data_IF_450698048522
#
_entry.id   IF_450698048522
#
_cell.length_a   1.000
_cell.length_b   1.000
_cell.length_c   1.000
_cell.angle_alpha   90.00
_cell.angle_beta   90.00
_cell.angle_gamma   90.00
#
_symmetry.space_group_name_H-M   'P 1'
#
loop_
_entity.id
_entity.type
_entity.pdbx_description
1 polymer ?
#
# COMPACT_ATOMS: atom_id res chain seq x y z
N UNK A 1 37.27 -52.07 -22.04
CA UNK A 1 36.69 -50.21 -22.13
C UNK A 1 35.31 -50.15 -21.21
N UNK A 2 35.98 -49.76 -19.94
CA UNK A 2 34.56 -49.79 -19.26
C UNK A 2 33.71 -48.67 -19.42
N UNK A 3 32.34 -48.55 -19.66
CA UNK A 3 31.34 -47.19 -19.19
C UNK A 3 29.74 -47.93 -18.85
N UNK A 4 29.33 -47.98 -17.93
CA UNK A 4 28.45 -48.31 -17.85
C UNK A 4 27.68 -46.82 -17.51
N UNK A 5 26.52 -47.23 -18.25
CA UNK A 5 26.05 -45.70 -18.49
C UNK A 5 24.91 -45.44 -17.08
N UNK A 6 25.90 -45.11 -16.06
CA UNK A 6 24.55 -44.51 -15.00
C UNK A 6 23.56 -43.55 -15.45
N UNK A 7 22.63 -44.05 -15.96
CA UNK A 7 21.30 -43.20 -15.66
C UNK A 7 20.38 -43.39 -14.21
N UNK A 8 21.12 -42.32 -13.68
CA UNK A 8 20.21 -41.94 -12.21
C UNK A 8 18.87 -41.89 -12.76
N UNK A 9 17.72 -43.32 -11.90
CA UNK A 9 16.51 -42.68 -12.15
C UNK A 9 16.27 -41.72 -10.75
N UNK A 10 15.86 -40.39 -11.72
CA UNK A 10 15.41 -39.30 -10.52
C UNK A 10 14.36 -40.19 -9.81
N UNK A 11 14.70 -40.40 -8.46
CA UNK A 11 13.63 -41.21 -7.47
C UNK A 11 12.77 -40.08 -7.17
N UNK A 12 11.55 -39.52 -7.65
CA UNK A 12 10.93 -38.48 -7.38
C UNK A 12 10.46 -38.67 -5.81
N UNK A 13 10.94 -37.50 -5.06
CA UNK A 13 10.25 -38.02 -3.23
C UNK A 13 8.78 -38.87 -3.00
N UNK A 14 9.20 -40.04 -2.76
CA UNK A 14 7.77 -40.29 -2.25
C UNK A 14 6.92 -39.59 -0.91
N UNK A 15 5.93 -38.53 -1.79
CA UNK A 15 5.60 -37.86 -0.47
C UNK A 15 4.42 -38.54 0.09
N UNK A 16 4.36 -40.48 -0.26
CA UNK A 16 3.47 -40.83 0.45
C UNK A 16 3.65 -41.39 1.86
N UNK A 17 4.11 -40.42 2.80
CA UNK A 17 4.45 -40.72 4.06
C UNK A 17 3.16 -40.90 4.78
N UNK A 18 2.47 -41.90 5.13
CA UNK A 18 1.11 -41.01 5.75
C UNK A 18 1.36 -40.80 7.17
N UNK A 19 1.31 -39.61 7.20
CA UNK A 19 0.70 -38.41 8.18
C UNK A 19 -0.52 -39.17 8.33
N UNK A 20 -0.73 -39.50 9.43
CA UNK A 20 -1.81 -39.81 10.02
C UNK A 20 -3.24 -38.54 9.40
N UNK A 21 -4.02 -38.42 8.82
CA UNK A 21 -5.06 -37.62 9.06
C UNK A 21 -5.70 -37.21 10.12
N UNK A 22 -4.74 -36.25 10.67
CA UNK A 22 -5.28 -35.05 11.58
C UNK A 22 -5.52 -34.30 10.26
N UNK A 23 -6.92 -33.09 10.52
CA UNK A 23 -7.54 -32.31 9.44
C UNK A 23 -6.30 -30.97 9.51
N UNK A 24 -5.30 -31.11 8.37
CA UNK A 24 -4.23 -29.97 8.23
C UNK A 24 -5.29 -28.70 7.88
N UNK A 25 -5.68 -27.78 8.64
CA UNK A 25 -6.26 -27.04 8.69
C UNK A 25 -6.08 -25.74 7.57
N UNK A 26 -4.75 -25.75 7.37
CA UNK A 26 -4.04 -24.83 6.10
C UNK A 26 -4.62 -25.44 5.02
N UNK A 27 -4.29 -26.45 4.97
CA UNK A 27 -4.69 -27.71 3.70
C UNK A 27 -6.23 -27.55 3.07
N UNK A 28 -6.93 -27.70 4.11
CA UNK A 28 -8.71 -27.65 4.21
C UNK A 28 -8.42 -26.08 3.89
N UNK A 29 -8.75 -24.36 4.63
CA UNK A 29 -8.30 -23.76 4.21
C UNK A 29 -8.48 -23.11 3.12
N UNK A 30 -7.06 -23.89 2.34
CA UNK A 30 -6.38 -23.59 0.96
C UNK A 30 -7.40 -24.33 -0.14
N UNK A 31 -8.19 -25.35 0.62
CA UNK A 31 -9.14 -26.15 -0.44
C UNK A 31 -9.94 -25.15 -0.58
N UNK A 32 -10.96 -24.25 0.01
CA UNK A 32 -11.86 -23.61 0.34
C UNK A 32 -11.58 -22.61 -0.08
N UNK A 33 -10.81 -21.58 0.13
CA UNK A 33 -10.25 -20.46 -0.88
C UNK A 33 -9.86 -20.56 -2.18
N UNK A 34 -9.81 -22.00 -2.56
CA UNK A 34 -9.68 -22.53 -4.67
C UNK A 34 -11.02 -22.46 -4.68
N UNK A 35 -11.94 -23.18 -4.03
CA UNK A 35 -12.88 -23.28 -4.79
C UNK A 35 -14.25 -21.76 -4.67
N UNK A 36 -13.66 -21.01 -3.51
CA UNK A 36 -14.62 -20.02 -3.12
C UNK A 36 -14.05 -19.28 -4.94
N UNK A 37 -12.87 -18.47 -4.73
CA UNK A 37 -12.35 -18.42 -5.96
C UNK A 37 -12.57 -19.18 -7.03
N UNK A 38 -13.38 -20.10 -7.30
CA UNK A 38 -13.90 -20.59 -8.89
C UNK A 38 -14.87 -20.16 -8.77
N UNK A 39 -16.05 -20.12 -7.43
CA UNK A 39 -17.04 -19.61 -7.51
C UNK A 39 -17.35 -18.06 -7.57
N UNK A 40 -16.42 -16.99 -7.57
CA UNK A 40 -16.17 -15.65 -8.02
C UNK A 40 -15.77 -15.80 -9.18
N UNK A 41 -14.87 -16.41 -9.94
CA UNK A 41 -14.64 -16.76 -11.63
C UNK A 41 -16.44 -16.61 -11.73
N UNK A 42 -16.82 -17.79 -11.52
CA UNK A 42 -18.17 -18.28 -12.10
C UNK A 42 -18.91 -17.30 -12.54
N UNK A 43 -19.28 -16.63 -11.14
CA UNK A 43 -19.90 -15.34 -11.10
C UNK A 43 -19.75 -13.97 -11.56
N UNK A 44 -18.54 -13.67 -11.96
CA UNK A 44 -17.77 -12.29 -12.31
C UNK A 44 -18.07 -12.62 -13.83
N UNK A 45 -18.28 -14.19 -14.83
CA UNK A 45 -18.63 -14.23 -15.92
C UNK A 45 -20.15 -14.11 -16.07
N UNK A 46 -21.12 -14.40 -15.47
CA UNK A 46 -22.37 -13.88 -15.81
C UNK A 46 -22.81 -12.54 -15.32
N UNK A 47 -22.32 -12.24 -13.79
CA UNK A 47 -22.64 -10.80 -13.97
C UNK A 47 -21.41 -10.05 -12.96
N UNK A 48 -20.31 -9.33 -13.70
CA UNK A 48 -19.57 -8.93 -13.15
C UNK A 48 -19.56 -7.68 -12.07
N UNK A 49 -21.04 -6.99 -12.50
CA UNK A 49 -21.25 -6.09 -11.49
C UNK A 49 -21.72 -6.50 -9.66
N UNK A 50 -21.52 -8.13 -9.58
CA UNK A 50 -21.83 -8.73 -8.03
C UNK A 50 -20.74 -8.98 -7.22
N UNK A 51 -19.28 -8.52 -8.66
CA UNK A 51 -18.46 -8.69 -7.44
C UNK A 51 -17.77 -6.74 -7.08
N UNK A 52 -17.01 -7.03 -6.45
CA UNK A 52 -16.53 -6.17 -6.01
C UNK A 52 -14.83 -5.40 -6.87
N UNK A 53 -15.05 -4.45 -7.70
CA UNK A 53 -14.17 -4.07 -8.88
C UNK A 53 -12.73 -3.96 -8.18
N UNK A 54 -12.53 -4.06 -7.19
CA UNK A 54 -10.73 -4.95 -6.58
C UNK A 54 -10.77 -6.10 -6.75
N UNK A 55 -11.44 -6.89 -7.10
CA UNK A 55 -11.53 -8.76 -6.79
C UNK A 55 -11.88 -8.98 -8.78
N UNK A 56 -11.94 -8.09 -9.46
CA UNK A 56 -12.40 -8.09 -10.52
C UNK A 56 -11.45 -7.45 -11.87
N UNK A 57 -10.70 -7.78 -12.17
CA UNK A 57 -9.63 -7.60 -13.46
C UNK A 57 -8.84 -5.96 -12.94
N UNK A 58 -7.92 -5.87 -13.91
CA UNK A 58 -7.08 -4.49 -13.72
C UNK A 58 -8.09 -3.55 -14.38
N UNK A 59 -9.09 -3.54 -14.98
CA UNK A 59 -9.96 -2.61 -16.36
C UNK A 59 -11.02 -2.44 -15.15
N UNK A 60 -10.97 -1.45 -14.94
CA UNK A 60 -12.16 -0.36 -13.95
C UNK A 60 -13.93 -0.90 -14.99
N UNK A 61 -14.59 -2.17 -15.11
CA UNK A 61 -15.63 -2.17 -16.08
C UNK A 61 -15.63 -3.98 -16.29
N UNK A 62 -14.88 -4.68 -15.88
CA UNK A 62 -14.80 -6.32 -16.37
C UNK A 62 -14.93 -6.62 -17.16
N UNK A 63 -14.25 -6.13 -18.48
CA UNK A 63 -13.84 -5.91 -19.55
C UNK A 63 -12.91 -7.04 -19.83
N UNK A 64 -12.07 -7.61 -18.90
CA UNK A 64 -10.67 -9.04 -19.32
C UNK A 64 -11.25 -9.96 -18.17
N UNK A 65 -12.07 -10.07 -17.86
CA UNK A 65 -12.54 -11.52 -17.01
C UNK A 65 -12.24 -11.83 -15.41
N UNK A 66 -12.10 -12.40 -14.70
CA UNK A 66 -11.69 -12.87 -13.06
C UNK A 66 -10.35 -12.62 -13.63
N UNK A 67 -9.26 -12.30 -12.15
CA UNK A 67 -8.29 -11.95 -11.93
C UNK A 67 -7.31 -13.47 -11.47
N UNK A 68 -5.92 -13.21 -12.37
CA UNK A 68 -5.05 -14.14 -11.80
C UNK A 68 -5.35 -14.79 -10.38
N UNK A 69 -4.63 -15.55 -10.47
CA UNK A 69 -4.90 -16.44 -8.84
C UNK A 69 -3.82 -15.26 -8.12
N UNK A 70 -2.98 -15.13 -8.88
CA UNK A 70 -1.56 -14.16 -8.02
C UNK A 70 -2.31 -12.40 -7.42
N UNK A 71 -2.77 -12.23 -8.89
CA UNK A 71 -3.88 -10.86 -8.31
C UNK A 71 -5.09 -11.17 -7.26
N UNK A 72 -5.76 -11.96 -7.70
CA UNK A 72 -6.86 -12.53 -6.36
C UNK A 72 -6.03 -12.55 -5.15
N UNK A 73 -5.04 -13.31 -4.98
CA UNK A 73 -4.61 -13.18 -3.62
C UNK A 73 -3.98 -11.79 -2.95
N UNK A 74 -3.37 -11.39 -4.11
CA UNK A 74 -2.66 -10.09 -3.44
C UNK A 74 -3.71 -9.01 -3.14
N UNK A 75 -4.93 -8.90 -3.42
CA UNK A 75 -5.99 -8.14 -3.19
C UNK A 75 -6.69 -8.43 -1.30
N UNK A 76 -6.66 -10.11 -1.33
CA UNK A 76 -6.99 -10.26 -0.21
C UNK A 76 -5.96 -10.56 0.91
N UNK A 77 -4.43 -10.97 0.75
CA UNK A 77 -3.94 -11.54 1.75
C UNK A 77 -2.92 -10.28 1.85
N UNK A 78 -2.54 -10.15 3.04
CA UNK A 78 -1.29 -8.91 3.55
C UNK A 78 -0.17 -9.78 2.65
N UNK A 79 0.98 -9.10 2.67
CA UNK A 79 2.72 -9.59 2.93
C UNK A 79 2.90 -10.03 1.72
N UNK A 80 2.18 -10.31 0.62
CA UNK A 80 2.45 -10.97 0.00
C UNK A 80 3.95 -11.08 -0.30
N UNK A 81 5.04 -11.95 -0.95
CA UNK A 81 6.33 -11.50 -1.41
C UNK A 81 6.52 -11.10 -2.90
N UNK A 82 6.74 -9.81 -3.35
CA UNK A 82 6.92 -9.22 -4.59
C UNK A 82 7.81 -9.77 -5.41
N UNK A 83 8.87 -10.15 -4.66
CA UNK A 83 10.03 -10.73 -5.68
C UNK A 83 10.22 -12.09 -5.59
N UNK A 84 10.53 -12.47 -6.89
CA UNK A 84 10.90 -13.65 -7.18
C UNK A 84 12.14 -13.89 -7.49
N UNK A 85 12.45 -14.26 -6.09
CA UNK A 85 13.75 -15.19 -6.42
C UNK A 85 14.09 -16.13 -7.47
N UNK A 86 15.03 -15.90 -8.87
CA UNK A 86 15.28 -16.86 -9.90
C UNK A 86 15.34 -18.18 -8.94
N UNK A 87 14.60 -18.57 -8.40
CA UNK A 87 14.46 -20.30 -8.05
C UNK A 87 14.41 -21.32 -8.80
N UNK A 88 14.94 -22.78 -8.52
CA UNK A 88 15.26 -23.45 -9.55
C UNK A 88 13.15 -24.41 -9.61
N UNK A 89 12.93 -24.09 -10.49
CA UNK A 89 11.60 -25.13 -10.53
C UNK A 89 11.78 -26.75 -10.76
N UNK A 90 10.85 -26.75 -10.03
CA UNK A 90 10.37 -28.21 -9.65
C UNK A 90 9.95 -29.24 -10.65
N UNK A 91 9.07 -30.52 -10.84
CA UNK A 91 8.58 -30.69 -11.98
C UNK A 91 7.54 -31.35 -10.39
N UNK A 92 6.29 -31.06 -10.26
CA UNK A 92 5.41 -31.77 -9.20
C UNK A 92 3.78 -31.97 -9.86
N UNK A 93 3.47 -33.06 -9.18
CA UNK A 93 1.88 -33.57 -9.45
C UNK A 93 1.29 -33.09 -8.44
N UNK A 94 0.35 -31.86 -8.81
CA UNK A 94 -0.17 -30.46 -8.35
C UNK A 94 -1.82 -30.77 -8.08
N UNK A 95 -1.82 -30.67 -6.68
CA UNK A 95 -3.57 -31.42 -6.20
C UNK A 95 -4.58 -30.19 -7.11
N UNK A 96 -5.39 -30.68 -8.08
CA UNK A 96 -6.28 -29.67 -8.61
C UNK A 96 -7.36 -28.41 -7.61
N UNK A 97 -7.23 -29.31 -6.40
CA UNK A 97 -8.55 -28.47 -5.67
C UNK A 97 -7.42 -27.45 -4.56
N UNK A 98 -6.02 -27.62 -4.86
CA UNK A 98 -5.28 -26.60 -3.90
C UNK A 98 -5.02 -25.41 -4.78
N UNK A 99 -5.45 -25.20 -6.20
CA UNK A 99 -4.68 -24.32 -7.27
C UNK A 99 -6.00 -23.02 -7.55
N UNK A 100 -5.29 -22.12 -7.39
CA UNK A 100 -5.65 -20.52 -7.94
C UNK A 100 -5.75 -20.62 -9.03
N UNK A 101 -6.79 -21.08 -10.13
CA UNK A 101 -7.24 -20.98 -11.42
C UNK A 101 -7.49 -19.21 -11.94
N UNK A 102 -7.81 -19.54 -13.17
CA UNK A 102 -8.05 -18.49 -13.35
C UNK A 102 -9.64 -18.76 -14.91
N UNK A 103 -10.49 -18.81 -14.44
CA UNK A 103 -11.93 -19.70 -15.39
C UNK A 103 -12.66 -18.86 -16.41
N UNK A 104 -11.82 -17.83 -17.03
CA UNK A 104 -12.41 -16.72 -17.76
C UNK A 104 -12.55 -17.37 -19.53
N UNK A 105 -11.94 -18.40 -19.31
CA UNK A 105 -12.71 -19.56 -20.87
C UNK A 105 -13.74 -20.36 -20.22
N UNK A 106 -14.28 -21.09 -21.49
CA UNK A 106 -15.72 -21.68 -21.37
C UNK A 106 -14.64 -22.82 -21.77
N UNK A 107 -14.07 -23.27 -20.51
CA UNK A 107 -13.34 -24.81 -20.22
C UNK A 107 -13.72 -25.47 -19.08
N UNK A 108 -14.63 -26.49 -18.71
CA UNK A 108 -15.22 -27.41 -19.75
C UNK A 108 -16.22 -26.74 -20.93
N UNK A 109 -16.07 -27.31 -22.00
CA UNK A 109 -17.39 -27.05 -22.68
C UNK A 109 -18.03 -28.66 -22.47
N UNK A 110 -19.47 -28.20 -21.58
CA UNK A 110 -20.12 -29.70 -21.03
C UNK A 110 -20.44 -30.44 -22.28
N UNK A 111 -20.02 -30.37 -24.15
CA UNK A 111 -20.79 -31.25 -24.84
C UNK A 111 -19.26 -31.46 -25.46
N UNK A 112 -17.85 -31.33 -24.90
CA UNK A 112 -16.73 -32.12 -25.53
C UNK A 112 -16.80 -33.67 -25.61
N UNK A 113 -16.09 -34.13 -26.02
CA UNK A 113 -16.47 -35.13 -26.90
C UNK A 113 -15.44 -36.28 -25.93
N UNK A 114 -15.69 -37.22 -25.70
CA UNK A 114 -14.84 -38.58 -24.94
C UNK A 114 -13.36 -38.65 -25.56
N UNK A 115 -13.50 -38.21 -27.08
CA UNK A 115 -12.17 -38.61 -27.33
C UNK A 115 -11.47 -37.04 -27.34
N UNK A 116 -11.93 -35.83 -27.39
CA UNK A 116 -11.30 -34.85 -27.26
C UNK A 116 -10.97 -35.15 -25.88
N UNK A 117 -11.67 -35.16 -24.95
CA UNK A 117 -10.86 -35.14 -23.45
C UNK A 117 -9.91 -35.72 -22.97
N UNK A 118 -10.23 -36.87 -23.76
CA UNK A 118 -8.94 -37.55 -23.65
C UNK A 118 -7.74 -37.30 -24.18
N UNK A 119 -8.15 -36.63 -25.48
CA UNK A 119 -6.43 -36.05 -25.95
C UNK A 119 -6.11 -35.16 -25.12
N UNK A 120 -6.91 -33.81 -24.22
CA UNK A 120 -6.47 -32.83 -23.56
C UNK A 120 -5.49 -33.74 -22.30
N UNK A 121 -6.40 -34.71 -21.65
CA UNK A 121 -5.95 -35.25 -20.70
C UNK A 121 -4.24 -35.79 -21.39
N UNK A 122 -3.99 -36.22 -22.42
CA UNK A 122 -2.64 -37.29 -22.62
C UNK A 122 -1.83 -36.23 -22.94
N UNK A 123 -2.75 -35.15 -23.52
CA UNK A 123 -1.67 -33.52 -23.58
C UNK A 123 -1.26 -32.69 -22.25
N UNK A 124 -2.08 -32.71 -21.22
CA UNK A 124 -1.74 -32.42 -19.90
C UNK A 124 -0.14 -33.13 -19.10
N UNK A 125 -0.57 -34.73 -19.80
CA UNK A 125 0.50 -35.49 -18.84
C UNK A 125 1.34 -35.31 -19.90
N UNK A 126 1.62 -34.88 -21.12
CA UNK A 126 2.50 -35.04 -21.62
C UNK A 126 3.92 -34.26 -21.39
N UNK A 127 5.36 -34.46 -22.55
CA UNK A 127 6.51 -33.58 -22.01
C UNK A 127 6.04 -31.72 -22.29
N UNK A 128 5.36 -31.76 -23.21
CA UNK A 128 5.04 -30.45 -23.91
C UNK A 128 3.85 -29.95 -22.84
N UNK A 129 2.97 -30.88 -22.04
CA UNK A 129 2.00 -29.92 -21.38
C UNK A 129 2.39 -29.67 -20.42
N UNK A 130 3.62 -30.32 -19.60
CA UNK A 130 4.30 -30.19 -18.45
C UNK A 130 4.87 -28.68 -18.64
N UNK A 131 6.04 -28.57 -20.29
CA UNK A 131 6.36 -27.45 -20.14
C UNK A 131 5.91 -26.57 -20.00
N UNK A 132 4.70 -26.39 -20.71
CA UNK A 132 3.44 -25.19 -20.70
C UNK A 132 2.76 -25.04 -19.66
N UNK A 133 3.26 -25.49 -18.66
CA UNK A 133 2.53 -25.51 -17.12
C UNK A 133 3.34 -24.94 -16.18
N UNK A 134 2.74 -24.05 -15.23
CA UNK A 134 3.89 -23.18 -14.74
C UNK A 134 2.72 -22.48 -13.71
N UNK A 135 3.01 -23.05 -12.11
CA UNK A 135 2.76 -22.62 -11.00
C UNK A 135 3.36 -21.84 -10.26
N UNK A 136 3.20 -20.94 -9.29
CA UNK A 136 4.27 -20.68 -7.93
C UNK A 136 2.83 -21.54 -6.65
N UNK A 137 4.24 -22.40 -6.25
CA UNK A 137 4.01 -22.76 -4.66
C UNK A 137 3.86 -21.96 -3.56
N UNK A 138 3.10 -21.83 -2.50
CA UNK A 138 3.46 -21.20 -0.90
C UNK A 138 3.02 -22.34 -0.31
N UNK A 139 3.93 -22.84 0.05
CA UNK A 139 4.11 -23.95 1.18
C UNK A 139 3.17 -23.63 2.65
N UNK A 140 3.42 -22.48 3.06
CA UNK A 140 2.84 -21.86 4.59
C UNK A 140 1.40 -22.12 4.08
N UNK A 141 0.91 -21.38 2.87
CA UNK A 141 -0.42 -21.41 2.96
C UNK A 141 -1.13 -22.74 2.04
N UNK A 142 -0.60 -23.60 1.74
CA UNK A 142 -0.59 -25.01 0.73
C UNK A 142 -1.67 -24.30 -0.25
N UNK A 143 -0.94 -23.87 -1.04
CA UNK A 143 -1.80 -22.59 -2.18
C UNK A 143 -0.91 -23.02 -3.27
N UNK A 144 -1.48 -23.17 -4.22
CA UNK A 144 -0.40 -23.16 -5.75
C UNK A 144 -1.53 -22.34 -6.32
N UNK A 145 -0.52 -21.56 -7.19
CA UNK A 145 -1.02 -19.92 -8.10
C UNK A 145 -0.74 -20.23 -9.53
N UNK A 146 -1.46 -20.25 -10.25
CA UNK A 146 -1.15 -20.79 -11.76
C UNK A 146 -0.84 -19.61 -12.77
N UNK A 147 0.32 -19.69 -12.72
CA UNK A 147 1.25 -18.45 -13.87
C UNK A 147 0.81 -18.99 -15.36
N UNK A 148 0.99 -20.19 -15.45
CA UNK A 148 0.85 -20.65 -17.01
C UNK A 148 -0.12 -22.44 -17.27
N UNK A 149 -0.96 -22.38 -17.76
CA UNK A 149 -1.74 -23.23 -17.74
C UNK A 149 -3.12 -23.09 -17.34
N UNK A 150 -3.30 -21.69 -16.19
CA UNK A 150 -4.56 -21.64 -15.54
C UNK A 150 -5.77 -22.13 -15.95
N UNK A 151 -6.25 -21.87 -17.72
CA UNK A 151 -7.43 -22.55 -18.09
C UNK A 151 -7.85 -23.96 -17.70
N UNK A 152 -6.37 -25.12 -17.69
CA UNK A 152 -6.34 -26.76 -17.22
C UNK A 152 -6.79 -26.96 -15.90
N UNK A 153 -7.01 -25.90 -14.91
CA UNK A 153 -7.48 -25.95 -13.55
C UNK A 153 -8.80 -26.29 -13.62
N UNK A 154 -9.56 -25.73 -14.02
CA UNK A 154 -11.45 -25.57 -14.32
C UNK A 154 -11.52 -27.00 -15.36
N UNK A 155 -10.69 -27.34 -15.97
CA UNK A 155 -11.22 -28.46 -16.96
C UNK A 155 -10.70 -29.81 -16.14
N UNK A 156 -9.67 -29.25 -15.30
CA UNK A 156 -9.55 -30.60 -14.68
C UNK A 156 -10.15 -31.08 -13.43
N UNK A 157 -10.73 -29.54 -12.88
CA UNK A 157 -12.01 -29.63 -11.45
C UNK A 157 -13.20 -30.24 -12.41
N UNK A 158 -13.66 -29.83 -13.28
CA UNK A 158 -14.90 -30.57 -14.01
C UNK A 158 -14.66 -31.58 -14.21
N UNK A 159 -13.46 -32.86 -14.70
CA UNK A 159 -13.46 -34.06 -14.72
C UNK A 159 -13.21 -34.45 -13.62
N UNK A 160 -13.28 -33.90 -12.39
CA UNK A 160 -12.59 -34.86 -11.44
C UNK A 160 -11.16 -35.48 -11.63
N UNK A 161 -10.25 -34.76 -11.94
CA UNK A 161 -9.00 -35.44 -12.33
C UNK A 161 -8.19 -34.63 -11.61
N UNK A 162 -7.43 -35.53 -10.71
CA UNK A 162 -6.77 -35.23 -9.07
C UNK A 162 -5.96 -34.14 -9.26
N UNK A 163 -5.15 -33.88 -9.99
CA UNK A 163 -3.42 -33.48 -10.10
C UNK A 163 -3.43 -33.35 -11.43
N UNK A 164 -2.18 -32.31 -11.55
CA UNK A 164 -2.22 -31.84 -12.98
C UNK A 164 -0.49 -31.63 -12.92
N UNK A 165 0.26 -31.92 -13.64
CA UNK A 165 2.01 -32.04 -13.46
C UNK A 165 2.06 -30.82 -14.44
N UNK A 166 3.28 -30.27 -13.27
CA UNK A 166 3.45 -28.72 -13.61
C UNK A 166 4.84 -28.60 -13.28
N UNK A 167 5.44 -27.71 -13.64
CA UNK A 167 6.90 -26.94 -13.36
C UNK A 167 6.42 -25.83 -12.14
N UNK A 168 6.80 -26.24 -11.24
CA UNK A 168 6.78 -25.03 -9.74
C UNK A 168 7.68 -24.76 -9.44
N UNK A 169 7.58 -23.05 -9.17
CA UNK A 169 8.54 -22.50 -8.60
C UNK A 169 7.47 -22.54 -6.78
N UNK A 170 8.63 -22.49 -6.03
CA UNK A 170 8.24 -21.98 -4.46
C UNK A 170 8.30 -20.72 -4.04
N UNK A 171 7.68 -20.12 -3.31
CA UNK A 171 7.62 -19.09 -2.50
C UNK A 171 7.09 -19.19 -1.38
N UNK A 172 8.01 -18.52 -0.21
CA UNK A 172 8.07 -18.59 1.28
C UNK A 172 6.93 -17.23 1.49
N UNK A 173 5.97 -17.82 2.47
CA UNK A 173 5.15 -16.85 2.62
C UNK A 173 6.13 -16.11 4.22
N UNK A 174 5.24 -15.16 4.80
CA UNK A 174 5.94 -14.72 5.99
C UNK A 174 5.71 -16.04 7.11
N UNK A 175 6.34 -16.02 7.93
CA UNK A 175 5.74 -17.07 9.32
C UNK A 175 4.44 -16.49 9.88
N UNK A 176 3.60 -17.26 10.47
CA UNK A 176 2.30 -16.99 10.78
C UNK A 176 2.70 -15.79 12.34
N UNK A 177 3.28 -16.06 12.66
CA UNK A 177 4.37 -15.13 14.31
C UNK A 177 4.87 -13.96 14.19
N UNK A 178 4.96 -13.66 12.86
CA UNK A 178 5.50 -12.85 12.20
C UNK A 178 4.28 -11.95 12.25
N UNK A 179 3.46 -11.89 11.67
CA UNK A 179 1.89 -11.34 10.99
C UNK A 179 0.75 -11.10 12.81
N UNK A 180 0.43 -10.29 12.81
CA UNK A 180 -1.01 -9.63 13.81
C UNK A 180 -2.11 -8.90 12.83
N UNK A 181 -3.12 -9.43 13.11
CA UNK A 181 -4.07 -9.03 12.52
C UNK A 181 -4.84 -8.21 13.93
N UNK A 182 -5.33 -6.82 13.72
CA UNK A 182 -6.37 -6.24 14.35
C UNK A 182 -7.29 -5.67 13.44
N UNK A 183 -8.06 -6.21 14.07
CA UNK A 183 -9.84 -6.24 14.36
C UNK A 183 -10.69 -4.98 14.82
N UNK A 184 -10.83 -3.92 14.06
CA UNK A 184 -11.49 -2.74 15.05
C UNK A 184 -12.77 -2.34 14.63
N UNK A 185 -13.65 -2.18 15.81
CA UNK A 185 -15.11 -1.72 15.12
C UNK A 185 -15.19 -0.60 15.54
N UNK A 186 -15.40 0.09 14.17
CA UNK A 186 -15.70 1.45 14.51
C UNK A 186 -17.07 1.39 13.82
N UNK A 187 -17.69 3.32 13.73
CA UNK A 187 -18.96 3.49 13.47
C UNK A 187 -19.39 3.12 12.55
N UNK A 188 -18.49 2.76 11.56
CA UNK A 188 -19.11 2.72 9.79
C UNK A 188 -18.91 1.14 9.81
N UNK A 189 -18.51 -0.10 10.71
CA UNK A 189 -18.17 -0.93 10.39
C UNK A 189 -17.17 -1.80 11.02
N UNK A 190 -16.73 -3.06 10.64
CA UNK A 190 -15.46 -3.22 10.92
C UNK A 190 -14.30 -3.34 10.09
N UNK A 191 -13.31 -2.40 10.58
CA UNK A 191 -11.93 -2.02 9.81
C UNK A 191 -10.55 -3.36 10.32
N UNK A 192 -9.90 -4.10 9.58
CA UNK A 192 -8.78 -4.93 9.31
C UNK A 192 -7.63 -4.85 8.63
N UNK A 193 -6.61 -4.83 10.22
CA UNK A 193 -5.14 -4.13 9.57
C UNK A 193 -4.49 -5.67 10.16
N UNK A 194 -3.32 -5.61 8.94
CA UNK A 194 -2.10 -6.63 9.26
C UNK A 194 -1.05 -6.24 9.69
N UNK A 195 -0.39 -6.35 10.53
CA UNK A 195 0.88 -6.24 10.96
C UNK A 195 1.98 -7.18 10.63
N UNK A 196 3.10 -6.71 10.37
CA UNK A 196 4.31 -7.66 10.16
C UNK A 196 5.67 -6.79 10.37
N UNK A 197 5.80 -8.08 11.79
CA UNK A 197 6.76 -7.50 12.71
C UNK A 197 6.92 -6.43 13.29
N UNK A 198 5.74 -5.96 13.80
CA UNK A 198 5.38 -4.89 14.86
C UNK A 198 5.96 -3.63 14.07
N UNK A 199 5.99 -3.52 12.62
CA UNK A 199 6.65 -2.50 11.72
C UNK A 199 5.87 -1.98 10.60
N UNK A 200 5.76 -3.32 9.76
CA UNK A 200 4.64 -2.91 8.81
C UNK A 200 3.60 -3.17 8.73
N UNK A 201 2.24 -2.30 8.40
CA UNK A 201 0.93 -2.14 8.42
C UNK A 201 0.47 -2.17 7.23
N UNK A 202 -0.90 -2.94 7.10
CA UNK A 202 -1.41 -3.27 5.23
C UNK A 202 -2.46 -3.54 5.73
N UNK A 203 -3.66 -2.60 5.14
CA UNK A 203 -5.35 -2.43 5.28
C UNK A 203 -6.03 -3.83 4.48
N UNK A 204 -6.68 -4.63 5.33
CA UNK A 204 -7.14 -5.80 4.81
C UNK A 204 -8.50 -5.49 4.27
N UNK A 205 -9.24 -5.14 3.13
CA UNK A 205 -9.54 -4.80 2.53
C UNK A 205 -11.15 -6.03 2.40
N UNK A 206 -10.41 -7.20 1.79
CA UNK A 206 -11.05 -8.23 1.83
C UNK A 206 -11.45 -9.63 2.98
N UNK A 207 -11.19 -8.78 4.16
CA UNK A 207 -11.02 -9.41 5.33
C UNK A 207 -11.94 -11.04 5.58
N UNK A 208 -13.09 -10.47 4.90
CA UNK A 208 -14.25 -11.85 4.76
C UNK A 208 -13.68 -13.41 4.11
N UNK A 209 -12.84 -13.12 2.98
CA UNK A 209 -11.73 -14.18 2.55
C UNK A 209 -10.35 -14.63 3.14
N UNK A 210 -9.49 -13.38 3.41
CA UNK A 210 -8.57 -13.43 4.28
C UNK A 210 -8.56 -14.27 5.81
N UNK A 211 -9.74 -13.71 6.17
CA UNK A 211 -9.12 -14.12 7.68
C UNK A 211 -9.58 -15.84 7.93
N UNK A 212 -10.35 -16.62 7.08
CA UNK A 212 -10.40 -18.16 7.53
C UNK A 212 -9.29 -18.68 6.91
N UNK A 213 -8.10 -18.36 5.81
CA UNK A 213 -6.74 -18.49 5.77
C UNK A 213 -5.98 -18.35 6.66
N UNK A 214 -5.78 -16.81 6.83
CA UNK A 214 -4.84 -16.25 8.10
C UNK A 214 -5.04 -16.91 9.41
N UNK A 215 -6.59 -17.18 10.26
CA UNK A 215 -6.73 -18.09 11.19
C UNK A 215 -5.92 -19.57 10.95
N UNK A 216 -6.32 -20.17 9.94
CA UNK A 216 -5.91 -21.81 9.51
C UNK A 216 -4.39 -21.61 9.73
N UNK A 217 -4.18 -20.71 9.16
CA UNK A 217 -2.19 -20.57 8.89
C UNK A 217 -1.90 -20.06 10.56
N UNK A 218 -2.76 -19.97 11.51
CA UNK A 218 -2.05 -19.46 12.56
C UNK A 218 -1.41 -18.38 12.78
N UNK A 219 -2.18 -17.15 12.31
CA UNK A 219 -2.05 -15.88 12.75
C UNK A 219 -2.85 -15.05 13.88
N UNK A 220 -2.29 -14.89 14.56
CA UNK A 220 -2.68 -13.98 15.64
C UNK A 220 -4.14 -13.17 15.39
N UNK A 221 -5.01 -13.01 15.64
CA UNK A 221 -6.49 -11.87 15.35
C UNK A 221 -6.61 -11.48 17.01
N UNK A 222 -6.45 -10.20 17.34
CA UNK A 222 -6.67 -9.33 18.60
C UNK A 222 -7.58 -8.01 18.18
N UNK A 223 -8.48 -7.98 19.13
CA UNK A 223 -9.48 -6.76 19.00
C UNK A 223 -9.03 -5.64 19.53
N UNK A 224 -8.10 -5.36 20.19
CA UNK A 224 -6.95 -4.61 21.15
C UNK A 224 -5.87 -3.82 19.76
N UNK A 225 -6.12 -2.81 20.00
CA UNK A 225 -5.24 -1.83 18.81
C UNK A 225 -4.02 -1.13 19.82
N UNK A 226 -2.73 -1.41 19.66
CA UNK A 226 -2.27 -1.20 20.82
C UNK A 226 -1.68 0.58 20.81
N UNK A 227 -1.78 1.15 22.52
CA UNK A 227 -1.60 2.14 22.59
C UNK A 227 -0.64 2.90 22.33
N UNK A 228 0.53 2.69 22.25
CA UNK A 228 1.68 3.15 21.86
C UNK A 228 1.81 3.36 20.29
N UNK A 229 0.67 2.64 19.43
CA UNK A 229 1.04 3.08 17.84
C UNK A 229 0.06 3.93 17.72
N UNK A 230 0.13 4.66 16.37
CA UNK A 230 -0.59 5.85 15.82
C UNK A 230 -2.03 5.16 15.41
N UNK A 231 -3.23 5.96 15.74
CA UNK A 231 -4.20 5.39 15.46
C UNK A 231 -4.69 4.99 14.02
N UNK A 232 -5.84 4.06 14.36
CA UNK A 232 -5.49 3.71 12.10
C UNK A 232 -6.12 4.98 11.31
N UNK A 233 -6.62 6.28 12.16
CA UNK A 233 -6.88 7.52 11.28
C UNK A 233 -5.66 8.51 10.92
N UNK A 234 -4.55 8.05 12.18
CA UNK A 234 -3.28 8.67 11.81
C UNK A 234 -2.72 8.26 10.92
N UNK A 235 -2.38 6.75 10.58
CA UNK A 235 -1.92 6.00 10.11
C UNK A 235 -2.34 6.45 8.35
N UNK A 236 -3.45 6.38 8.50
CA UNK A 236 -3.99 6.77 6.93
C UNK A 236 -3.59 8.32 7.11
N UNK A 237 -3.56 9.35 7.15
CA UNK A 237 -3.91 10.82 7.32
C UNK A 237 -2.21 11.08 6.96
N UNK A 238 -1.29 10.20 7.76
CA UNK A 238 0.23 10.60 7.32
C UNK A 238 1.03 9.35 6.44
N UNK A 239 0.27 8.34 5.92
CA UNK A 239 0.74 7.67 5.22
C UNK A 239 0.39 8.12 3.79
N UNK A 240 -0.22 8.51 3.26
CA UNK A 240 -0.58 9.15 1.85
C UNK A 240 1.09 9.53 0.96
N UNK A 241 1.94 9.92 1.70
CA UNK A 241 3.36 10.31 0.70
C UNK A 241 4.03 9.11 1.07
N UNK A 242 4.12 8.34 2.09
CA UNK A 242 5.14 7.38 2.78
C UNK A 242 4.68 6.35 2.16
N UNK A 243 3.63 5.33 1.48
CA UNK A 243 3.20 4.45 1.16
C UNK A 243 4.07 4.09 -0.15
N UNK A 244 5.11 3.21 -0.17
CA UNK A 244 5.75 2.44 -0.87
C UNK A 244 4.47 2.31 -2.61
N UNK A 245 5.45 1.61 -3.31
CA UNK A 245 4.40 0.79 -4.22
C UNK A 245 4.29 -0.24 -3.97
N UNK A 246 3.68 -0.82 -2.84
CA UNK A 246 2.83 -1.77 -2.49
C UNK A 246 1.76 -1.27 -1.54
N UNK A 247 1.44 -0.47 -0.65
CA UNK A 247 1.00 0.24 -0.25
C UNK A 247 0.91 -0.15 1.46
N UNK A 248 2.06 -0.64 1.69
CA UNK A 248 2.50 -1.01 2.79
C UNK A 248 2.81 0.60 3.65
N UNK A 249 2.35 0.52 4.92
CA UNK A 249 2.60 1.80 5.92
C UNK A 249 3.76 1.53 6.60
N UNK A 250 4.82 2.00 6.90
CA UNK A 250 5.71 1.79 8.08
C UNK A 250 5.21 2.64 9.46
N UNK A 251 5.48 1.61 10.31
CA UNK A 251 4.77 2.77 11.76
C UNK A 251 6.18 3.77 11.74
N UNK A 252 7.08 3.56 11.85
CA UNK A 252 8.35 4.11 12.58
C UNK A 252 8.39 5.43 11.48
N UNK A 253 8.08 5.76 10.19
CA UNK A 253 8.30 6.80 9.27
C UNK A 253 7.18 7.37 9.43
N UNK A 254 5.65 6.88 10.16
CA UNK A 254 4.53 7.86 10.39
C UNK A 254 4.78 8.35 12.03
N UNK A 255 5.38 7.98 12.91
CA UNK A 255 5.77 8.39 14.46
C UNK A 255 6.79 9.42 13.75
N UNK A 256 7.57 9.23 13.13
CA UNK A 256 8.88 10.42 12.54
C UNK A 256 8.18 11.35 11.83
N UNK A 257 7.44 11.38 11.50
CA UNK A 257 6.61 12.60 10.93
C UNK A 257 5.85 13.04 12.00
N UNK A 258 5.21 12.27 12.85
CA UNK A 258 4.30 13.20 13.46
C UNK A 258 4.79 14.07 14.72
N UNK A 259 6.14 13.24 15.02
CA UNK A 259 6.87 14.22 16.31
C UNK A 259 7.53 15.04 15.49
N UNK A 260 8.01 15.49 13.89
CA UNK A 260 8.38 16.13 13.08
C UNK A 260 6.81 17.52 13.20
N UNK A 261 5.67 17.05 12.75
CA UNK A 261 4.78 17.99 12.84
C UNK A 261 4.49 18.41 14.23
N UNK A 262 4.26 17.92 15.81
CA UNK A 262 4.20 18.20 16.28
C UNK A 262 5.66 19.29 16.97
N UNK A 263 6.47 19.40 16.58
CA UNK A 263 7.83 19.77 16.79
C UNK A 263 7.48 21.21 15.92
N UNK A 264 7.30 20.61 14.71
CA UNK A 264 6.79 22.27 14.26
C UNK A 264 5.88 23.15 14.60
N UNK A 265 4.39 22.53 15.12
CA UNK A 265 3.51 22.83 15.67
C UNK A 265 4.19 23.57 16.79
N UNK A 266 4.79 23.07 17.62
CA UNK A 266 4.74 23.64 19.10
C UNK A 266 6.08 24.72 18.68
N UNK A 267 7.28 24.71 17.55
CA UNK A 267 8.03 26.06 17.52
C UNK A 267 7.24 26.93 16.63
N UNK A 268 6.37 27.06 16.04
CA UNK A 268 5.59 27.64 15.45
C UNK A 268 4.24 28.75 16.15
N UNK A 269 4.04 27.94 17.35
CA UNK A 269 3.20 28.39 18.37
C UNK A 269 4.14 29.39 19.21
N UNK A 270 5.39 29.39 19.29
CA UNK A 270 6.16 30.11 19.80
C UNK A 270 6.53 31.56 19.48
N UNK A 271 5.68 32.66 20.13
CA UNK A 271 6.01 33.80 19.50
C UNK A 271 7.19 34.46 19.63
N UNK A 272 7.48 34.94 19.39
CA UNK A 272 9.33 35.79 19.02
C UNK A 272 8.91 37.09 18.64
N UNK A 273 9.51 38.46 19.51
CA UNK A 273 9.37 40.13 19.17
C UNK A 273 10.39 39.95 17.38
N UNK A 274 9.59 40.61 16.70
CA UNK A 274 10.28 41.21 15.63
C UNK A 274 9.28 42.39 14.66
N UNK A 275 10.08 42.89 13.87
CA UNK A 275 10.00 44.08 13.44
C UNK A 275 8.74 43.61 12.32
N UNK A 276 8.19 44.51 11.79
CA UNK A 276 6.89 44.83 11.14
C UNK A 276 7.81 43.59 9.78
N UNK A 277 8.96 44.43 9.53
CA UNK A 277 9.41 43.81 8.01
C UNK A 277 9.47 42.52 7.71
N UNK A 278 9.46 41.88 8.85
CA UNK A 278 10.21 40.38 9.54
C UNK A 278 8.54 39.15 9.17
N UNK A 279 7.48 39.92 9.00
CA UNK A 279 6.20 39.44 8.59
C UNK A 279 5.43 38.92 7.46
N UNK A 280 4.70 37.73 7.04
CA UNK A 280 4.60 37.65 5.41
C UNK A 280 3.59 38.68 4.94
N UNK A 281 3.09 39.41 5.31
CA UNK A 281 1.94 40.45 5.06
C UNK A 281 2.87 41.90 4.64
N UNK A 282 3.99 42.14 4.83
CA UNK A 282 4.07 43.49 5.29
C UNK A 282 5.33 44.36 4.18
N UNK A 283 6.09 43.22 3.06
CA UNK A 283 6.79 43.80 2.24
C UNK A 283 5.88 45.24 1.32
N UNK A 284 4.96 44.60 1.08
CA UNK A 284 4.29 45.88 0.24
C UNK A 284 3.77 47.25 1.06
N UNK A 285 3.29 47.04 2.47
CA UNK A 285 3.13 48.08 3.69
C UNK A 285 4.63 48.99 3.60
N UNK A 286 5.83 48.19 4.29
CA UNK A 286 6.71 49.34 4.52
C UNK A 286 7.65 49.50 2.95
N UNK A 287 7.09 49.08 1.74
CA UNK A 287 7.45 49.67 0.80
C UNK A 287 6.77 51.05 0.89
N UNK A 288 5.74 50.75 0.87
CA UNK A 288 4.09 52.05 0.95
C UNK A 288 4.90 53.21 1.97
N UNK A 289 5.32 52.89 3.24
CA UNK A 289 5.54 53.74 4.35
C UNK A 289 7.01 54.30 3.82
N UNK A 290 7.94 53.55 3.17
CA UNK A 290 9.33 54.46 3.25
C UNK A 290 9.79 55.17 1.98
N UNK A 291 8.66 55.09 0.99
CA UNK A 291 8.25 55.61 -0.53
C UNK A 291 7.65 57.38 0.52
N UNK A 292 6.25 56.63 1.60
CA UNK A 292 5.59 58.25 1.85
C UNK A 292 6.62 58.65 3.01
N UNK A 293 7.94 58.16 3.40
CA UNK A 293 8.63 59.22 4.75
C UNK A 293 9.56 59.80 3.49
N UNK A 294 10.45 59.49 2.29
CA UNK A 294 11.04 60.28 1.11
C UNK A 294 10.29 61.30 0.96
N UNK A 295 8.63 60.68 0.13
CA UNK A 295 7.75 62.03 0.36
C UNK A 295 8.00 62.96 0.70
N UNK A 296 7.58 62.98 1.93
CA UNK A 296 7.72 63.85 3.50
C UNK A 296 8.83 64.64 3.43
N UNK A 297 10.29 63.62 3.57
CA UNK A 297 11.60 64.07 3.65
C UNK A 297 11.67 65.56 2.48
N UNK A 298 11.33 65.40 1.21
CA UNK A 298 11.13 66.22 -0.23
C UNK A 298 10.51 67.28 0.41
N UNK A 299 9.27 67.31 0.71
CA UNK A 299 8.50 68.64 1.33
C UNK A 299 8.74 69.20 2.56
N UNK A 300 9.35 68.55 3.27
CA UNK A 300 10.19 68.96 4.88
C UNK A 300 11.03 69.76 4.06
N UNK A 301 12.16 69.54 2.83
CA UNK A 301 13.60 70.18 2.54
C UNK A 301 12.87 71.76 1.55
N UNK A 302 11.91 71.80 0.97
CA UNK A 302 11.13 72.90 0.54
C UNK A 302 10.28 73.81 1.53
N UNK A 303 10.11 73.37 2.46
CA UNK A 303 9.43 73.86 3.25
C UNK A 303 9.87 74.81 4.27
N UNK A 304 11.49 74.21 4.72
CA UNK A 304 12.44 74.73 5.44
C UNK A 304 13.00 76.28 4.65
N UNK A 305 12.95 76.08 3.28
CA UNK A 305 12.79 77.14 2.04
C UNK A 305 12.24 78.47 2.75
N UNK A 306 10.77 78.11 3.33
CA UNK A 306 9.71 79.22 2.88
C UNK A 306 9.75 79.48 4.59
N UNK A 307 9.63 80.73 5.01
CA UNK A 307 9.54 81.42 6.47
C UNK A 307 8.32 81.62 7.11
N UNK A 308 7.44 79.75 6.62
CA UNK A 308 6.09 80.03 7.26
C UNK A 308 5.65 78.89 8.47
N UNK A 309 5.42 79.30 9.12
CA UNK A 309 5.73 78.73 10.91
C UNK A 309 4.58 77.69 11.10
N UNK A 310 3.69 77.53 10.71
CA UNK A 310 2.66 76.11 10.33
C UNK A 310 2.86 75.33 9.15
N UNK A 311 3.53 75.72 8.27
CA UNK A 311 4.32 74.46 7.43
C UNK A 311 5.27 73.80 7.75
N UNK A 312 6.42 74.84 8.74
CA UNK A 312 6.97 73.91 9.64
C UNK A 312 6.56 73.01 10.46
N UNK A 313 5.64 73.26 11.15
CA UNK A 313 5.04 72.75 12.51
C UNK A 313 4.19 71.32 11.73
N UNK A 314 3.75 71.42 10.54
CA UNK A 314 3.18 70.33 10.41
C UNK A 314 4.47 69.39 9.58
N UNK A 315 5.24 69.88 8.85
CA UNK A 315 5.96 69.23 8.23
C UNK A 315 7.12 68.35 9.89
N UNK A 316 7.46 69.14 10.95
CA UNK A 316 7.52 68.06 11.57
C UNK A 316 7.21 67.13 12.33
N UNK A 317 5.78 67.45 12.50
CA UNK A 317 4.67 66.07 12.59
C UNK A 317 4.59 64.80 11.86
N UNK A 318 4.89 65.42 10.33
CA UNK A 318 5.00 64.12 9.60
C UNK A 318 6.48 63.13 9.22
N UNK A 319 7.55 63.67 9.76
CA UNK A 319 8.75 63.23 10.14
C UNK A 319 8.48 62.34 11.39
N UNK A 320 8.07 62.95 12.19
CA UNK A 320 8.23 61.81 13.60
C UNK A 320 7.12 60.78 13.54
N UNK A 321 6.00 61.12 12.57
CA UNK A 321 4.84 60.41 11.95
C UNK A 321 5.59 59.25 11.37
N UNK A 322 6.69 59.59 10.54
CA UNK A 322 7.47 58.68 9.54
C UNK A 322 8.44 57.94 10.01
N UNK A 323 9.31 58.72 11.36
CA UNK A 323 9.68 58.06 11.92
C UNK A 323 9.87 56.73 12.63
N UNK A 324 8.71 56.91 13.66
CA UNK A 324 7.64 56.23 14.03
C UNK A 324 7.31 54.97 13.48
N UNK A 325 6.49 54.80 12.44
CA UNK A 325 6.89 54.03 11.40
C UNK A 325 8.06 53.37 11.03
N UNK A 326 8.76 53.88 10.95
CA UNK A 326 10.08 53.23 10.42
C UNK A 326 10.79 52.14 11.25
N UNK A 327 10.84 52.73 12.86
CA UNK A 327 10.80 52.34 13.88
C UNK A 327 10.43 51.03 14.15
N UNK A 328 8.90 51.14 14.04
CA UNK A 328 7.85 50.03 13.98
C UNK A 328 8.24 48.83 12.90
N UNK A 329 8.87 49.55 11.81
CA UNK A 329 9.02 48.32 10.89
C UNK A 329 10.48 47.98 11.31
N UNK A 330 11.62 47.91 11.96
CA UNK A 330 12.58 47.71 12.19
C UNK A 330 13.06 46.85 13.45
N UNK A 331 12.36 47.68 14.58
CA UNK A 331 12.84 47.62 15.55
C UNK A 331 11.76 45.95 16.22
N UNK A 332 12.11 45.31 17.00
CA UNK A 332 11.69 44.24 17.89
C UNK A 332 10.75 44.44 18.88
N UNK A 333 9.80 44.89 18.60
CA UNK A 333 8.37 45.54 19.53
C UNK A 333 7.30 44.96 19.04
N UNK A 334 6.96 44.04 18.11
CA UNK A 334 5.62 42.90 18.00
C UNK A 334 5.86 42.01 17.97
N UNK A 335 4.90 41.67 18.51
CA UNK A 335 5.18 39.97 19.22
C UNK A 335 4.27 39.25 17.81
N UNK A 336 4.92 38.64 17.39
CA UNK A 336 4.39 38.06 16.03
C UNK A 336 4.64 36.76 16.16
N UNK A 337 4.02 35.77 16.13
CA UNK A 337 4.19 33.86 15.70
C UNK A 337 4.71 34.22 14.68
N UNK A 338 5.63 32.79 15.25
CA UNK A 338 6.72 32.15 14.37
C UNK A 338 6.01 32.10 13.04
N UNK A 339 5.13 31.46 13.01
CA UNK A 339 3.72 30.63 11.61
C UNK A 339 4.10 32.23 10.60
N UNK A 340 4.13 33.18 11.46
CA UNK A 340 3.23 34.79 10.92
C UNK A 340 4.74 35.43 9.88
N UNK A 341 5.99 34.55 10.12
CA UNK A 341 7.27 35.37 9.82
C UNK A 341 7.25 35.20 8.49
N UNK A 342 7.65 35.64 7.48
CA UNK A 342 8.30 35.62 5.87
C UNK A 342 8.88 34.05 6.09
N UNK A 343 8.72 33.53 5.03
CA UNK A 343 9.75 32.03 4.64
C UNK A 343 11.17 32.26 4.86
N UNK A 344 11.47 33.03 4.14
CA UNK A 344 12.71 33.40 4.30
C UNK A 344 13.48 33.76 5.68
N UNK A 345 12.80 34.33 6.90
CA UNK A 345 12.76 34.02 8.13
C UNK A 345 12.56 33.39 8.82
N UNK A 346 11.97 32.65 8.48
CA UNK A 346 11.91 31.11 9.16
C UNK A 346 13.04 29.98 9.21
N UNK A 347 13.53 30.65 10.50
CA UNK A 347 14.92 29.40 10.84
C UNK A 347 14.58 28.04 10.16
N UNK A 348 15.00 27.74 9.03
CA UNK A 348 15.08 26.35 8.44
C UNK A 348 15.49 25.36 9.76
N UNK A 349 14.05 24.61 10.53
CA UNK A 349 14.28 23.11 11.84
C UNK A 349 15.18 22.49 11.29
N UNK A 350 16.09 22.18 11.93
CA UNK A 350 17.20 21.27 11.33
C UNK A 350 16.87 19.95 10.48
N UNK A 351 16.95 19.83 9.20
CA UNK A 351 16.52 18.58 8.23
C UNK A 351 16.86 17.30 8.96
#
# INVERSE_FOLDING_TARGET
MTTQNDREQVVLPNIGGLISIEDNPVADAARRLASLKYDIDTIARKAPENIPSDLHGPAAGGEYGPHFGSDFLSSILPFLPREFSNDKQVVMNVPTDHILGCSWRVWPDPNISTIEKDEVIDYIYSESGIIDTFYTYIPELSLFLAGEGKNRVNFCRYHNIPHIPARVMIKNYPEANRIKIFTLNMAWGTDVWAVLDDRFIKKVSHFAYALPMLRAYGVSILDVWPEEWPSALELVSHSVDIKNNSGLIDIKLVIDRINITEEVSQYNAQSDRCGLWRTKHSIKNVIFFAIGAMLSGVVVYETNRTSNDILNTASMAIMAFASGVLFMAIAPIIKCSRSDLASKFQVKGKK
#
